data_IF_434764467273
#
_entry.id   IF_434764467273
#
_cell.length_a   1.000
_cell.length_b   1.000
_cell.length_c   1.000
_cell.angle_alpha   90.00
_cell.angle_beta   90.00
_cell.angle_gamma   90.00
#
_symmetry.space_group_name_H-M   'P 1'
#
loop_
_entity.id
_entity.type
_entity.pdbx_description
1 polymer ?
#
# COMPACT_ATOMS: atom_id res chain seq x y z
N UNK A 1 -18.28 -4.38 -22.93
CA UNK A 1 -17.44 -3.39 -22.51
C UNK A 1 -16.76 -2.82 -23.74
N UNK A 2 -16.59 -3.66 -25.01
CA UNK A 2 -15.32 -3.17 -26.10
C UNK A 2 -16.61 -2.07 -26.50
N UNK A 3 -17.72 -2.24 -27.09
CA UNK A 3 -18.60 -1.57 -27.97
C UNK A 3 -18.66 -0.26 -27.79
N UNK A 4 -19.00 0.07 -26.49
CA UNK A 4 -19.02 1.09 -25.71
C UNK A 4 -17.92 2.05 -26.31
N UNK A 5 -16.40 1.65 -25.86
CA UNK A 5 -15.44 2.02 -26.21
C UNK A 5 -15.07 2.39 -27.60
N UNK A 6 -14.90 1.53 -28.37
CA UNK A 6 -15.23 1.85 -30.02
C UNK A 6 -16.18 3.12 -30.55
N UNK A 7 -17.58 2.51 -29.97
CA UNK A 7 -17.88 3.97 -30.44
C UNK A 7 -17.79 5.17 -29.63
N UNK A 8 -17.03 5.92 -28.69
CA UNK A 8 -16.49 6.48 -28.36
C UNK A 8 -15.77 7.06 -29.03
N UNK A 9 -14.46 6.42 -28.68
CA UNK A 9 -12.93 6.31 -29.91
C UNK A 9 -14.00 6.87 -31.28
N UNK A 10 -14.70 6.12 -32.26
CA UNK A 10 -14.98 6.90 -33.34
C UNK A 10 -15.06 8.32 -33.50
N UNK A 11 -16.30 8.95 -32.57
CA UNK A 11 -16.67 10.14 -31.96
C UNK A 11 -15.37 10.95 -31.88
N UNK A 12 -14.82 10.74 -30.96
CA UNK A 12 -13.45 10.86 -30.77
C UNK A 12 -12.19 11.15 -32.20
N UNK A 13 -12.00 10.30 -32.91
CA UNK A 13 -11.57 10.95 -34.09
C UNK A 13 -12.31 11.69 -34.73
N UNK A 14 -13.68 11.59 -34.92
CA UNK A 14 -14.39 12.15 -35.99
C UNK A 14 -14.47 14.10 -35.50
N UNK A 15 -14.30 14.23 -34.13
CA UNK A 15 -14.60 15.39 -33.89
C UNK A 15 -13.47 16.41 -33.59
N UNK A 16 -12.42 15.67 -32.99
CA UNK A 16 -10.96 15.66 -32.76
C UNK A 16 -9.91 16.32 -34.19
N UNK A 17 -10.13 17.22 -35.35
CA UNK A 17 -10.05 17.71 -36.06
C UNK A 17 -8.83 18.67 -36.35
N UNK A 18 -8.28 19.06 -35.14
CA UNK A 18 -7.48 20.35 -35.03
C UNK A 18 -5.97 19.88 -34.13
N UNK A 19 -4.67 20.32 -35.05
CA UNK A 19 -3.41 20.03 -34.60
C UNK A 19 -3.05 20.18 -32.77
N UNK A 20 -4.05 21.09 -32.18
CA UNK A 20 -3.93 21.01 -30.33
C UNK A 20 -4.87 19.93 -29.39
N UNK A 21 -5.64 19.39 -30.19
CA UNK A 21 -6.36 18.58 -29.54
C UNK A 21 -6.78 17.52 -30.45
N UNK A 22 -5.83 16.53 -31.72
CA UNK A 22 -5.92 15.38 -32.22
C UNK A 22 -6.22 13.93 -31.16
N UNK A 23 -6.57 13.20 -31.53
CA UNK A 23 -6.16 11.87 -30.83
C UNK A 23 -5.68 11.24 -30.16
N UNK A 24 -4.44 11.48 -30.87
CA UNK A 24 -2.99 11.39 -30.18
C UNK A 24 -2.35 12.00 -29.26
N UNK A 25 -2.98 13.66 -29.36
CA UNK A 25 -2.48 14.77 -28.25
C UNK A 25 -3.13 13.83 -26.66
N UNK A 26 -4.92 13.39 -27.12
CA UNK A 26 -5.98 13.23 -26.12
C UNK A 26 -4.96 12.15 -25.43
N UNK A 27 -4.49 10.88 -26.43
CA UNK A 27 -3.66 9.76 -25.50
C UNK A 27 -2.86 9.58 -25.31
N UNK A 28 -2.01 10.95 -25.38
CA UNK A 28 -0.55 10.69 -24.94
C UNK A 28 -0.76 11.27 -23.24
N UNK A 29 -1.71 12.51 -23.23
CA UNK A 29 -2.15 13.01 -21.95
C UNK A 29 -3.23 11.75 -21.00
N UNK A 30 -3.69 11.20 -21.34
CA UNK A 30 -4.50 9.83 -20.93
C UNK A 30 -3.30 9.01 -20.44
N UNK A 31 -2.41 8.40 -21.12
CA UNK A 31 -0.89 8.01 -20.69
C UNK A 31 -0.47 8.13 -19.79
N UNK A 32 0.14 9.45 -19.84
CA UNK A 32 1.25 10.56 -18.69
C UNK A 32 0.16 10.21 -17.54
N UNK A 33 -1.32 10.41 -17.39
CA UNK A 33 -2.16 10.67 -16.49
C UNK A 33 -2.26 9.60 -15.62
N UNK A 34 -2.27 7.81 -16.47
CA UNK A 34 -1.72 6.63 -15.90
C UNK A 34 -0.23 6.40 -15.26
N UNK A 35 0.64 7.05 -15.64
CA UNK A 35 1.62 6.73 -15.86
C UNK A 35 2.20 7.84 -14.26
N UNK A 36 1.76 8.48 -14.03
CA UNK A 36 1.75 9.51 -12.79
C UNK A 36 0.66 9.30 -11.85
N UNK A 37 -0.37 8.84 -11.62
CA UNK A 37 -1.04 7.76 -11.02
C UNK A 37 -0.52 6.72 -10.51
N UNK A 38 0.23 5.78 -11.61
CA UNK A 38 0.99 4.73 -10.99
C UNK A 38 2.15 5.15 -9.78
N UNK A 39 2.58 5.76 -10.52
CA UNK A 39 3.87 6.63 -9.32
C UNK A 39 3.60 7.44 -7.97
N UNK A 40 2.55 8.01 -8.05
CA UNK A 40 1.90 8.45 -6.94
C UNK A 40 1.15 7.26 -5.69
N UNK A 41 0.35 6.25 -6.21
CA UNK A 41 0.11 5.57 -5.91
C UNK A 41 1.12 4.42 -5.02
N UNK A 42 2.18 4.15 -5.74
CA UNK A 42 3.68 3.69 -5.58
C UNK A 42 4.84 4.84 -4.29
N UNK A 43 4.40 6.16 -4.31
CA UNK A 43 4.96 6.87 -2.84
C UNK A 43 4.17 6.69 -2.02
N UNK A 44 3.09 6.67 -2.17
CA UNK A 44 1.92 6.76 -1.02
C UNK A 44 2.15 5.32 0.00
N UNK A 45 2.19 4.40 -0.69
CA UNK A 45 2.23 3.17 -0.04
C UNK A 45 3.92 2.64 0.68
N UNK A 46 5.20 3.54 0.00
CA UNK A 46 6.50 3.53 0.69
C UNK A 46 6.82 4.06 1.47
N UNK A 47 5.01 5.20 1.96
CA UNK A 47 5.76 6.37 3.19
C UNK A 47 5.38 5.49 4.56
N UNK A 48 5.21 4.41 4.45
CA UNK A 48 4.15 3.48 5.59
C UNK A 48 5.57 2.50 5.96
N UNK A 49 6.69 2.46 5.20
CA UNK A 49 7.75 1.81 5.23
C UNK A 49 8.82 2.04 5.77
N UNK A 50 9.91 0.84 6.25
CA UNK A 50 11.04 1.64 6.99
C UNK A 50 10.95 2.00 8.30
N UNK A 51 12.28 2.61 8.01
CA UNK A 51 12.22 3.92 9.71
C UNK A 51 11.48 4.66 10.17
N UNK A 52 10.71 5.63 8.83
CA UNK A 52 9.46 6.52 9.26
C UNK A 52 8.02 6.00 9.76
N UNK A 53 8.26 4.53 8.79
CA UNK A 53 6.82 3.68 9.29
C UNK A 53 6.89 3.44 10.47
N UNK A 54 8.37 2.71 11.08
CA UNK A 54 8.71 1.98 12.58
C UNK A 54 7.45 2.98 13.29
N UNK A 55 8.05 4.40 13.12
CA UNK A 55 8.22 5.44 13.82
C UNK A 55 6.54 5.82 14.07
N UNK A 56 6.09 5.78 12.74
CA UNK A 56 4.65 6.10 12.73
C UNK A 56 3.40 4.79 13.40
N UNK A 57 3.80 3.41 13.01
CA UNK A 57 3.19 2.36 14.26
C UNK A 57 3.52 3.02 15.73
N UNK A 58 4.31 3.44 16.16
CA UNK A 58 4.01 3.19 16.89
C UNK A 58 3.32 4.49 18.26
N UNK A 59 3.70 5.85 16.86
CA UNK A 59 3.03 6.93 17.37
C UNK A 59 1.33 6.42 17.60
N UNK A 60 0.97 5.30 16.41
CA UNK A 60 -0.58 4.85 16.01
C UNK A 60 -0.80 4.12 17.51
N UNK A 61 0.04 3.30 17.84
CA UNK A 61 -0.12 2.33 19.00
C UNK A 61 -0.45 3.45 20.25
N UNK A 62 0.75 3.98 20.78
CA UNK A 62 0.13 4.97 21.55
C UNK A 62 -0.75 5.68 21.96
N UNK A 63 -1.40 6.27 20.63
CA UNK A 63 -2.73 7.56 20.59
C UNK A 63 -3.81 6.41 20.48
N UNK A 64 -3.86 5.37 20.29
CA UNK A 64 -5.02 3.82 20.47
C UNK A 64 -4.89 2.96 21.61
N UNK A 65 -3.62 3.57 22.42
CA UNK A 65 -3.40 2.40 23.81
C UNK A 65 -3.09 0.66 23.24
N UNK A 66 -2.84 0.60 22.09
CA UNK A 66 -2.18 -0.71 21.75
C UNK A 66 -1.44 -1.14 22.72
N UNK A 67 -0.93 -2.36 22.38
CA UNK A 67 0.66 -2.81 23.22
C UNK A 67 1.74 -2.58 22.11
N UNK A 68 2.98 -2.54 22.92
CA UNK A 68 4.00 -1.74 22.23
C UNK A 68 4.58 -3.08 20.95
N UNK A 69 3.97 -4.13 21.84
CA UNK A 69 4.52 -5.77 21.19
C UNK A 69 3.65 -6.75 21.46
N UNK A 70 3.12 -8.07 20.86
CA UNK A 70 2.60 -9.12 20.73
C UNK A 70 3.02 -10.16 20.43
N UNK A 71 3.35 -11.70 21.75
CA UNK A 71 3.82 -12.71 21.33
C UNK A 71 2.74 -13.57 20.81
N UNK A 72 1.86 -12.80 20.87
CA UNK A 72 0.32 -14.10 19.92
C UNK A 72 0.84 -14.34 18.59
N UNK A 73 0.86 -16.06 18.47
CA UNK A 73 1.04 -16.27 16.84
C UNK A 73 -0.03 -15.67 16.15
N UNK A 74 0.36 -14.85 15.00
CA UNK A 74 -0.26 -14.47 13.63
C UNK A 74 -1.66 -15.14 13.36
N UNK A 75 -2.06 -16.48 13.31
CA UNK A 75 -3.18 -17.35 13.24
C UNK A 75 -3.79 -17.12 14.02
N UNK A 76 -3.48 -17.54 15.42
CA UNK A 76 -4.35 -17.09 16.63
C UNK A 76 -5.07 -15.64 16.79
N UNK A 77 -3.96 -14.53 16.54
CA UNK A 77 -4.26 -13.25 16.15
C UNK A 77 -5.20 -13.05 15.27
N UNK A 78 -5.45 -13.59 14.59
CA UNK A 78 -6.49 -13.50 13.33
C UNK A 78 -7.74 -14.64 13.28
N UNK A 79 -7.47 -15.32 14.38
CA UNK A 79 -8.97 -16.41 14.55
C UNK A 79 -9.57 -15.22 15.55
N UNK A 80 -8.87 -14.77 16.42
CA UNK A 80 -9.21 -14.25 18.13
C UNK A 80 -9.99 -12.90 17.89
N UNK A 81 -9.35 -11.81 17.10
CA UNK A 81 -9.40 -10.63 16.92
C UNK A 81 -9.59 -9.95 15.42
N UNK A 82 -9.71 -10.79 14.54
CA UNK A 82 -10.10 -10.15 13.08
C UNK A 82 -11.80 -10.55 12.73
N UNK A 83 -12.53 -10.27 12.31
CA UNK A 83 -13.83 -10.35 12.17
C UNK A 83 -14.13 -10.92 10.82
N UNK A 84 -15.24 -10.89 10.21
CA UNK A 84 -15.48 -11.52 9.06
C UNK A 84 -15.45 -10.58 7.78
N UNK A 85 -15.76 -9.03 7.79
CA UNK A 85 -14.99 -8.25 7.41
C UNK A 85 -13.75 -7.73 7.00
N UNK A 86 -12.62 -8.54 8.00
CA UNK A 86 -10.97 -8.22 8.05
C UNK A 86 -10.71 -7.05 8.71
N UNK A 87 -12.37 -6.30 9.60
CA UNK A 87 -11.35 -5.31 10.48
C UNK A 87 -11.23 -5.99 11.87
N UNK A 88 -10.27 -5.13 12.51
CA UNK A 88 -10.02 -5.61 14.08
C UNK A 88 -11.54 -5.28 15.17
N UNK A 89 -11.45 -6.30 15.68
CA UNK A 89 -12.55 -6.65 16.72
C UNK A 89 -12.32 -6.03 18.06
N UNK A 90 -10.93 -5.89 18.62
CA UNK A 90 -10.16 -5.13 19.97
C UNK A 90 -9.27 -4.74 19.64
N UNK A 91 -8.95 -3.70 19.20
CA UNK A 91 -8.37 -2.44 18.84
C UNK A 91 -7.13 -2.35 19.88
N UNK A 92 -7.29 -2.78 21.44
CA UNK A 92 -6.10 -2.45 21.71
C UNK A 92 -4.86 -4.15 22.27
N UNK A 93 -5.45 -4.92 21.68
CA UNK A 93 -5.27 -6.08 21.18
C UNK A 93 -4.10 -5.96 20.24
N UNK A 94 -4.25 -4.91 19.53
CA UNK A 94 -3.62 -4.90 18.34
C UNK A 94 -2.01 -4.61 18.90
N UNK A 95 -0.97 -4.48 17.81
CA UNK A 95 0.41 -4.04 17.70
C UNK A 95 0.78 -3.41 16.59
N UNK A 96 2.54 -2.67 17.27
CA UNK A 96 2.75 -2.77 15.31
C UNK A 96 3.70 -3.46 14.99
N UNK A 97 3.64 -4.55 15.26
CA UNK A 97 4.30 -6.17 14.64
C UNK A 97 3.48 -6.92 14.07
N UNK A 98 1.99 -6.36 14.71
CA UNK A 98 0.88 -7.35 13.88
C UNK A 98 0.44 -6.95 12.92
N UNK A 99 0.63 -5.13 13.00
CA UNK A 99 0.12 -4.44 11.40
C UNK A 99 1.58 -4.56 10.57
N UNK A 100 2.67 -5.09 10.74
CA UNK A 100 3.29 -5.21 10.26
C UNK A 100 3.42 -7.03 9.38
N UNK A 101 3.05 -7.35 10.04
CA UNK A 101 3.12 -9.20 9.48
C UNK A 101 1.91 -9.13 8.73
N UNK A 102 0.84 -8.77 9.36
CA UNK A 102 -0.90 -8.56 8.63
C UNK A 102 -0.87 -7.58 7.05
N UNK A 103 0.19 -6.69 6.78
CA UNK A 103 -0.34 -5.93 6.20
C UNK A 103 0.69 -5.41 5.58
N UNK A 104 1.79 -4.72 6.26
CA UNK A 104 2.84 -3.96 5.84
C UNK A 104 3.89 -4.84 5.10
N UNK A 105 4.17 -6.15 5.12
CA UNK A 105 4.71 -7.43 4.66
C UNK A 105 4.61 -7.29 3.22
N UNK A 106 2.89 -7.19 3.20
CA UNK A 106 2.24 -7.43 1.71
C UNK A 106 2.36 -6.45 0.46
N UNK A 107 2.62 -5.15 1.51
CA UNK A 107 2.97 -3.88 0.67
C UNK A 107 3.50 -4.04 -1.08
N UNK A 108 4.80 -4.31 -1.25
CA UNK A 108 5.22 -5.12 -2.42
C UNK A 108 4.79 -5.45 -3.70
N UNK A 109 3.91 -6.64 -2.89
CA UNK A 109 3.00 -7.07 -3.90
C UNK A 109 1.53 -6.06 -4.82
N UNK A 110 1.78 -5.03 -4.04
CA UNK A 110 0.67 -4.13 -4.70
C UNK A 110 1.31 -2.90 -5.47
N UNK A 111 2.50 -3.03 -5.14
CA UNK A 111 3.15 -1.89 -6.27
C UNK A 111 3.04 -2.21 -7.40
N UNK A 112 3.07 -0.84 -8.18
CA UNK A 112 2.72 -0.63 -10.00
C UNK A 112 4.10 -0.83 -10.32
N UNK A 113 5.60 -0.35 -9.71
CA UNK A 113 6.70 0.25 -11.12
C UNK A 113 7.72 -0.60 -10.02
N UNK A 114 9.45 -1.45 -10.97
CA UNK A 114 10.28 -2.54 -10.60
C UNK A 114 10.54 -1.31 -9.89
N UNK A 115 11.02 0.03 -9.65
CA UNK A 115 11.77 0.71 -8.61
C UNK A 115 10.90 0.62 -6.89
N UNK A 116 9.81 1.47 -7.25
CA UNK A 116 9.18 0.76 -6.07
C UNK A 116 9.14 -0.38 -5.20
N UNK A 117 9.64 -1.30 -5.83
CA UNK A 117 9.43 -2.54 -5.61
C UNK A 117 10.88 -3.08 -4.69
N UNK A 118 11.69 -2.49 -5.36
CA UNK A 118 13.11 -2.82 -5.00
C UNK A 118 13.01 -1.91 -3.41
N UNK A 119 12.46 -0.54 -3.70
CA UNK A 119 12.39 0.75 -2.29
C UNK A 119 11.60 -0.74 -1.10
N UNK A 120 10.68 -0.80 -1.23
CA UNK A 120 9.91 -1.36 -0.75
C UNK A 120 10.41 -2.78 0.19
N UNK A 121 11.54 -3.27 -0.72
CA UNK A 121 11.71 -5.00 0.01
C UNK A 121 13.40 -4.49 0.71
N UNK A 122 13.98 -3.18 0.24
CA UNK A 122 15.14 -2.90 1.35
C UNK A 122 14.76 -1.88 2.60
N UNK A 123 13.77 -1.08 2.47
CA UNK A 123 12.55 -0.68 3.98
C UNK A 123 12.18 -1.83 4.36
N UNK A 124 11.56 -3.15 3.82
CA UNK A 124 11.25 -4.12 4.83
C UNK A 124 12.14 -4.90 5.25
N UNK A 125 13.20 -5.07 5.30
CA UNK A 125 14.41 -6.15 5.67
C UNK A 125 14.75 -5.19 6.99
N UNK A 126 14.75 -3.36 6.84
CA UNK A 126 15.24 -3.18 7.94
C UNK A 126 14.16 -3.13 9.25
N UNK A 127 12.79 -2.98 9.12
CA UNK A 127 11.72 -3.44 9.35
C UNK A 127 11.87 -4.94 10.33
N UNK A 128 12.03 -5.58 9.36
CA UNK A 128 12.19 -7.26 9.85
C UNK A 128 13.69 -7.27 11.45
N UNK A 129 14.40 -6.54 10.66
CA UNK A 129 15.67 -6.37 12.02
C UNK A 129 15.24 -5.65 13.04
N UNK A 130 14.39 -4.72 12.77
CA UNK A 130 13.55 -4.01 13.96
C UNK A 130 12.99 -4.63 15.07
N UNK A 131 12.01 -5.64 14.11
CA UNK A 131 11.23 -6.61 14.88
C UNK A 131 11.55 -7.81 15.62
N UNK A 132 12.40 -8.42 14.96
CA UNK A 132 13.59 -9.11 15.53
C UNK A 132 14.33 -9.14 16.61
N UNK A 133 14.91 -7.70 16.53
CA UNK A 133 15.41 -7.26 17.80
C UNK A 133 14.77 -6.91 18.80
N UNK A 134 13.17 -6.56 18.40
CA UNK A 134 12.51 -6.11 19.77
C UNK A 134 12.05 -7.79 20.31
N UNK A 135 11.74 -8.77 19.57
CA UNK A 135 11.34 -9.89 19.70
C UNK A 135 12.46 -10.62 21.07
N UNK A 136 13.57 -10.46 20.51
CA UNK A 136 14.84 -10.94 21.03
C UNK A 136 14.94 -10.25 22.36
N UNK A 137 14.09 -9.42 22.82
CA UNK A 137 14.74 -8.28 23.75
C UNK A 137 13.58 -8.24 24.55
N UNK A 138 12.43 -7.96 24.39
CA UNK A 138 10.97 -8.29 25.42
C UNK A 138 10.67 -9.39 26.12
N UNK A 139 11.64 -10.44 25.03
CA UNK A 139 11.01 -12.31 25.52
C UNK A 139 12.06 -12.37 26.75
#
# INVERSE_FOLDING_TARGET
>A
MNDKYESIKKILIKELSSSSHDINHVMRVYKTSLELARHEQDADKLDVLGTVGIARLYIIAGKHNQKIYSDVLIDEYIKENIIDNGRINDGSKHSPDIEYELKLKKIPDRLFTRKAKEIAINRLEYMETFFNEIRNNIV
#
